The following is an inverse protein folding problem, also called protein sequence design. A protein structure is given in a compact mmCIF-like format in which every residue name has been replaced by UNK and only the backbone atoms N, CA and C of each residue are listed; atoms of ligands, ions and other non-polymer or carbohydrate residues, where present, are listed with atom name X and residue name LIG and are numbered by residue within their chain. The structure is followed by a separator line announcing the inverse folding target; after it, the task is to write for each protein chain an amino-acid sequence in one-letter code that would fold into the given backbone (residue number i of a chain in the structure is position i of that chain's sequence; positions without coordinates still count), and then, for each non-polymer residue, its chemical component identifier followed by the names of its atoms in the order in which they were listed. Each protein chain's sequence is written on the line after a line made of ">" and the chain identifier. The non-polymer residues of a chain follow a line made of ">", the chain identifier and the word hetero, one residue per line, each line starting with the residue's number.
data_IF_098930362626
#
_entry.id   IF_098930362626
#
_cell.length_a   1.000
_cell.length_b   1.000
_cell.length_c   1.000
_cell.angle_alpha   90.00
_cell.angle_beta   90.00
_cell.angle_gamma   90.00
#
_symmetry.space_group_name_H-M   'P 1'
#
loop_
_entity.id
_entity.type
_entity.pdbx_description
1 polymer ?
#
# COMPACT_ATOMS: atom_id res chain seq x y z
N UNK A 1 18.29 -12.83 -0.48
CA UNK A 1 19.30 -12.31 -1.77
C UNK A 1 18.93 -12.19 -3.08
N UNK A 2 18.34 -10.91 -2.77
CA UNK A 2 18.24 -10.55 -4.77
C UNK A 2 19.74 -10.77 -5.51
N UNK A 3 19.44 -11.39 -6.67
CA UNK A 3 20.48 -11.80 -7.63
C UNK A 3 20.11 -11.52 -9.19
N UNK A 4 20.07 -10.14 -9.17
CA UNK A 4 19.39 -9.59 -10.51
C UNK A 4 20.92 -9.26 -12.01
N UNK A 5 21.37 -9.17 -11.27
CA UNK A 5 22.85 -8.47 -11.74
C UNK A 5 22.71 -7.19 -11.97
N UNK A 6 21.84 -6.31 -11.06
CA UNK A 6 21.77 -4.92 -11.32
C UNK A 6 21.79 -4.57 -9.99
N UNK A 7 22.93 -4.08 -9.59
CA UNK A 7 23.44 -3.50 -8.14
C UNK A 7 22.17 -2.46 -7.23
N UNK A 8 22.10 -2.33 -7.97
CA UNK A 8 21.13 -0.99 -7.06
C UNK A 8 19.59 -1.68 -6.51
N UNK A 9 18.68 -2.68 -8.02
CA UNK A 9 18.07 -3.15 -7.79
C UNK A 9 18.37 -4.13 -6.51
N UNK A 10 19.03 -4.55 -6.58
CA UNK A 10 19.54 -6.13 -5.91
C UNK A 10 19.40 -5.16 -4.43
N UNK A 11 19.92 -3.85 -4.04
CA UNK A 11 20.45 -3.40 -2.73
C UNK A 11 18.61 -2.83 -2.06
N UNK A 12 18.09 -2.28 -3.46
CA UNK A 12 16.72 -2.08 -2.26
C UNK A 12 15.49 -3.33 -2.59
N UNK A 13 15.68 -4.19 -3.46
CA UNK A 13 14.79 -5.40 -3.22
C UNK A 13 15.29 -5.62 -1.64
N UNK A 14 16.84 -6.18 -1.06
CA UNK A 14 17.08 -6.96 0.05
C UNK A 14 16.49 -6.12 1.05
N UNK A 15 16.66 -4.63 1.45
CA UNK A 15 16.58 -3.55 1.85
C UNK A 15 14.63 -3.73 2.29
N UNK A 16 14.16 -3.66 1.13
CA UNK A 16 12.87 -3.68 1.64
C UNK A 16 12.29 -5.32 2.05
N UNK A 17 12.84 -6.39 1.99
CA UNK A 17 12.70 -7.70 2.67
C UNK A 17 12.99 -7.49 4.09
N UNK A 18 14.27 -7.15 4.52
CA UNK A 18 14.51 -6.99 5.40
C UNK A 18 13.51 -6.28 6.53
N UNK A 19 13.53 -5.02 5.66
CA UNK A 19 12.55 -4.22 6.45
C UNK A 19 11.08 -5.27 6.46
N UNK A 20 10.68 -6.21 5.98
CA UNK A 20 9.60 -7.01 6.22
C UNK A 20 10.20 -8.05 7.52
N UNK A 21 10.71 -8.70 7.43
CA UNK A 21 10.90 -9.71 7.88
C UNK A 21 11.03 -8.92 9.95
N UNK A 22 11.56 -7.61 9.67
CA UNK A 22 11.95 -7.06 10.99
C UNK A 22 9.99 -6.95 11.65
N UNK A 23 9.62 -6.54 10.89
CA UNK A 23 7.95 -6.75 10.56
C UNK A 23 7.69 -7.41 11.52
N UNK A 24 7.45 -9.10 10.68
CA UNK A 24 7.25 -10.02 10.84
C UNK A 24 8.04 -10.73 12.24
N UNK A 25 9.21 -10.40 12.64
CA UNK A 25 9.61 -10.17 14.16
C UNK A 25 8.75 -9.84 14.80
N UNK A 26 8.45 -8.64 14.55
CA UNK A 26 7.95 -7.64 15.49
C UNK A 26 6.45 -8.21 16.32
N UNK A 27 5.64 -8.74 15.13
CA UNK A 27 4.47 -8.95 15.10
C UNK A 27 4.28 -10.82 15.79
N UNK A 28 5.80 -11.46 16.00
CA UNK A 28 5.55 -12.56 16.14
C UNK A 28 5.17 -13.67 15.31
N UNK A 29 5.25 -13.75 13.64
CA UNK A 29 4.52 -13.91 12.41
C UNK A 29 5.22 -14.57 11.87
N UNK A 30 4.68 -15.35 10.94
CA UNK A 30 6.06 -15.93 9.66
C UNK A 30 5.94 -15.23 8.80
N UNK A 31 7.33 -14.66 8.02
CA UNK A 31 7.40 -13.97 6.82
C UNK A 31 6.15 -14.37 5.35
N UNK A 32 5.84 -15.40 5.72
CA UNK A 32 4.84 -16.17 4.43
C UNK A 32 3.33 -15.23 5.16
N UNK A 33 3.09 -15.12 6.14
CA UNK A 33 2.21 -14.71 6.72
C UNK A 33 1.84 -13.10 7.07
N UNK A 34 2.79 -12.71 6.78
CA UNK A 34 2.94 -10.93 6.79
C UNK A 34 3.14 -10.45 5.15
N UNK A 35 2.91 -11.41 4.55
CA UNK A 35 3.01 -11.29 3.07
C UNK A 35 1.75 -11.27 2.83
N UNK A 36 0.98 -12.63 3.35
CA UNK A 36 -0.57 -12.55 2.67
C UNK A 36 -1.34 -11.40 3.55
N UNK A 37 -0.95 -10.87 4.77
CA UNK A 37 -1.70 -9.92 5.45
C UNK A 37 -1.34 -8.17 4.60
N UNK A 38 -0.10 -8.24 4.26
CA UNK A 38 0.19 -6.77 3.74
C UNK A 38 -0.35 -6.86 2.23
N UNK A 39 -0.18 -7.66 1.46
CA UNK A 39 -0.43 -7.74 0.21
C UNK A 39 -2.01 -7.89 -0.59
N UNK A 40 -2.67 -9.44 0.31
CA UNK A 40 -3.86 -10.18 -0.20
C UNK A 40 -4.76 -9.19 0.76
N UNK A 41 -4.93 -8.55 1.67
CA UNK A 41 -5.58 -8.06 2.40
C UNK A 41 -5.71 -6.37 2.36
N UNK A 42 -4.59 -6.21 3.45
CA UNK A 42 -4.25 -4.79 3.54
C UNK A 42 -4.04 -3.89 2.33
N UNK A 43 -3.88 -4.34 1.44
CA UNK A 43 -3.57 -3.47 -0.37
C UNK A 43 -5.00 -3.31 -0.86
N UNK A 44 -5.49 -4.45 -1.28
CA UNK A 44 -6.91 -3.90 -1.74
C UNK A 44 -7.97 -3.21 -0.86
N UNK A 45 -7.82 -3.25 0.51
CA UNK A 45 -8.71 -2.50 1.27
C UNK A 45 -8.15 -1.19 1.28
N UNK A 46 -7.10 -0.85 1.97
CA UNK A 46 -6.44 0.59 1.65
C UNK A 46 -6.96 1.54 0.05
N UNK A 47 -6.69 0.63 -1.27
CA UNK A 47 -7.10 0.87 -2.26
C UNK A 47 -8.60 1.14 -2.46
N UNK A 48 -9.48 0.51 -1.72
CA UNK A 48 -10.84 0.30 -2.10
C UNK A 48 -11.25 1.16 -1.28
N UNK A 49 -10.49 1.54 -0.14
CA UNK A 49 -11.36 2.69 0.66
C UNK A 49 -10.31 4.38 0.42
N UNK A 50 -9.70 4.27 -0.28
CA UNK A 50 -9.02 5.78 -1.21
C UNK A 50 -9.96 5.89 -2.20
N UNK A 51 -10.46 4.87 -2.90
CA UNK A 51 -10.95 4.82 -4.29
C UNK A 51 -12.46 5.27 -3.71
N UNK A 52 -12.98 4.95 -2.61
CA UNK A 52 -14.07 5.42 -2.05
C UNK A 52 -14.17 7.02 -1.68
N UNK A 53 -12.88 7.36 -1.05
CA UNK A 53 -12.95 8.68 -0.70
C UNK A 53 -13.13 9.74 -1.88
N UNK A 54 -11.75 9.06 -2.80
CA UNK A 54 -11.52 9.95 -4.13
C UNK A 54 -13.02 10.34 -4.36
N UNK A 55 -13.90 9.17 -4.67
CA UNK A 55 -15.11 9.21 -5.25
C UNK A 55 -16.30 10.34 -4.33
N UNK A 56 -16.16 10.13 -3.09
CA UNK A 56 -16.97 10.86 -2.22
C UNK A 56 -16.54 12.58 -2.24
N UNK A 57 -15.23 12.77 -2.52
CA UNK A 57 -14.79 14.15 -2.41
C UNK A 57 -15.18 14.74 -3.97
N UNK A 58 -14.94 13.72 -5.06
CA UNK A 58 -15.11 14.57 -5.92
C UNK A 58 -16.57 14.70 -6.31
N UNK A 59 -17.72 13.83 -5.97
CA UNK A 59 -18.92 14.53 -5.84
C UNK A 59 -19.15 15.67 -5.07
N UNK A 60 -18.52 15.89 -4.20
CA UNK A 60 -19.13 16.77 -2.54
C UNK A 60 -18.61 17.80 -3.77
N UNK A 61 -17.10 18.22 -4.43
CA UNK A 61 -16.35 19.48 -4.89
C UNK A 61 -17.72 19.68 -6.32
N UNK A 62 -18.24 18.91 -6.72
CA UNK A 62 -18.56 19.13 -8.25
C UNK A 62 -20.49 19.49 -7.96
N UNK A 63 -20.76 19.40 -6.40
CA UNK A 63 -22.24 19.70 -6.04
C UNK A 63 -22.09 21.02 -5.47
N UNK A 64 -20.87 21.50 -4.75
CA UNK A 64 -20.30 22.90 -4.26
C UNK A 64 -20.03 24.00 -5.59
N UNK A 65 -19.50 23.44 -6.45
CA UNK A 65 -19.36 24.32 -7.66
C UNK A 65 -20.87 24.64 -8.50
N UNK A 66 -21.63 24.17 -8.31
CA UNK A 66 -23.11 24.19 -8.76
C UNK A 66 -24.15 25.22 -8.26
N UNK A 67 -23.73 25.28 -6.47
CA UNK A 67 -24.49 25.95 -5.99
C UNK A 67 -23.55 27.84 -5.95
N UNK A 68 -22.64 27.63 -6.54
CA UNK A 68 -21.70 29.26 -6.90
C UNK A 68 -21.98 29.61 -7.91
N UNK A 69 -22.58 28.87 -8.76
CA UNK A 69 -23.42 29.58 -10.60
C UNK A 69 -24.66 29.61 -10.20
N UNK A 70 -25.49 29.48 -9.34
CA UNK A 70 -26.97 29.19 -9.27
C UNK A 70 -27.17 30.37 -8.39
#
# INVERSE_FOLDING_TARGET
>A
MANSGIPWIDLVFDTAVRWLLAWADFFGITYEEINVWLFCILWPLLTAVQTVAIIYLWRRSQIAGQCETA
#
